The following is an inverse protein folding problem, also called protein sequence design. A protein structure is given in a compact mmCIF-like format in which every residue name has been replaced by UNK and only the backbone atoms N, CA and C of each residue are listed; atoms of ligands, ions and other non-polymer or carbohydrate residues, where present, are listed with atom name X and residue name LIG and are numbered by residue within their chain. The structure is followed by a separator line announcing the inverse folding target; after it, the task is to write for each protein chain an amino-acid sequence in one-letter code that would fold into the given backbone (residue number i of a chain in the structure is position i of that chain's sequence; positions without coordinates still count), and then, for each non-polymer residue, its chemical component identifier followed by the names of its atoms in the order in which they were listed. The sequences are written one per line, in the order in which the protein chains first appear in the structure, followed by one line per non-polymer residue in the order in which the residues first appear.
data_IF_676538324628
#
_entry.id   IF_676538324628
#
_cell.length_a   1.000
_cell.length_b   1.000
_cell.length_c   1.000
_cell.angle_alpha   90.00
_cell.angle_beta   90.00
_cell.angle_gamma   90.00
#
_symmetry.space_group_name_H-M   'P 1'
#
loop_
_entity.id
_entity.type
_entity.pdbx_description
1 polymer ?
#
# COMPACT_ATOMS: atom_id res chain seq x y z
N UNK A 1 -22.10 16.42 -6.49
CA UNK A 1 -20.94 15.34 -6.49
C UNK A 1 -20.56 15.37 -7.95
N UNK A 2 -19.43 15.56 -8.29
CA UNK A 2 -18.56 15.47 -9.40
C UNK A 2 -18.27 14.13 -10.21
N UNK A 3 -19.14 13.70 -11.17
CA UNK A 3 -18.36 12.33 -11.77
C UNK A 3 -17.27 12.33 -12.21
N UNK A 4 -16.04 11.78 -11.54
CA UNK A 4 -14.65 11.57 -12.42
C UNK A 4 -14.88 10.73 -13.41
N UNK A 5 -14.87 11.14 -14.47
CA UNK A 5 -14.97 10.11 -15.32
C UNK A 5 -13.36 9.64 -15.87
N UNK A 6 -13.69 8.12 -15.51
CA UNK A 6 -12.49 7.47 -15.77
C UNK A 6 -11.72 6.88 -16.97
N UNK A 7 -11.99 7.36 -18.10
CA UNK A 7 -11.84 6.83 -19.57
C UNK A 7 -10.49 8.22 -20.54
N UNK A 8 -10.12 9.05 -19.22
CA UNK A 8 -9.16 10.10 -20.38
C UNK A 8 -8.02 9.37 -19.98
N UNK A 9 -7.32 9.16 -21.24
CA UNK A 9 -5.51 9.19 -20.42
C UNK A 9 -4.93 10.32 -20.20
N UNK A 10 -3.87 10.28 -18.73
CA UNK A 10 -3.59 11.03 -18.56
C UNK A 10 -2.74 11.76 -19.55
N UNK A 11 -2.55 13.06 -19.65
CA UNK A 11 -1.47 13.87 -20.79
C UNK A 11 0.01 13.54 -20.15
N UNK A 12 0.69 13.62 -21.02
CA UNK A 12 1.95 13.32 -20.58
C UNK A 12 2.96 14.03 -19.68
N UNK A 13 2.53 15.40 -19.42
CA UNK A 13 2.88 15.91 -18.29
C UNK A 13 1.84 15.86 -16.96
N UNK A 14 0.63 15.05 -16.73
CA UNK A 14 0.36 14.64 -15.41
C UNK A 14 1.08 13.46 -14.98
N UNK A 15 1.26 12.58 -16.01
CA UNK A 15 2.30 11.93 -15.89
C UNK A 15 3.79 11.79 -15.04
N UNK A 16 4.11 13.06 -15.71
CA UNK A 16 5.27 12.89 -15.11
C UNK A 16 5.83 13.56 -14.00
N UNK A 17 4.73 14.45 -13.60
CA UNK A 17 4.15 15.18 -11.82
C UNK A 17 3.85 14.04 -11.23
N UNK A 18 3.00 12.92 -11.63
CA UNK A 18 2.64 11.87 -11.08
C UNK A 18 3.91 10.94 -10.72
N UNK A 19 4.84 10.45 -11.53
CA UNK A 19 6.28 10.08 -11.95
C UNK A 19 7.49 10.51 -10.73
N UNK A 20 6.95 11.85 -10.77
CA UNK A 20 8.13 12.91 -9.79
C UNK A 20 8.01 12.66 -8.15
N UNK A 21 6.16 12.81 -7.78
CA UNK A 21 5.76 12.64 -6.55
C UNK A 21 6.26 11.07 -6.21
N UNK A 22 5.54 10.38 -6.69
CA UNK A 22 5.96 8.74 -6.34
C UNK A 22 7.41 8.65 -6.05
N UNK A 23 8.46 9.05 -6.88
CA UNK A 23 9.85 9.31 -6.43
C UNK A 23 10.45 9.54 -5.07
N UNK A 24 9.49 10.25 -4.83
CA UNK A 24 9.84 11.34 -2.96
C UNK A 24 10.46 9.80 -2.07
N UNK A 25 10.98 9.86 -1.92
CA UNK A 25 11.50 9.00 -0.45
C UNK A 25 10.20 9.64 0.88
N UNK A 26 9.86 8.65 1.27
CA UNK A 26 9.10 8.59 2.48
C UNK A 26 9.70 7.97 4.04
N UNK A 27 9.72 8.53 4.95
CA UNK A 27 9.71 7.97 6.45
C UNK A 27 8.78 7.13 7.15
N UNK A 28 8.85 5.63 7.53
CA UNK A 28 7.84 5.52 7.84
C UNK A 28 8.34 4.10 8.66
N UNK A 29 7.27 3.61 9.20
CA UNK A 29 7.26 2.32 9.98
C UNK A 29 6.64 1.31 9.18
N UNK A 30 7.59 -0.25 8.86
CA UNK A 30 6.86 -1.43 8.17
C UNK A 30 6.18 -2.38 9.02
N UNK A 31 5.29 -2.49 8.87
CA UNK A 31 4.87 -3.78 9.70
C UNK A 31 4.55 -5.03 9.15
N UNK A 32 4.52 -6.55 9.46
CA UNK A 32 4.00 -7.65 9.19
C UNK A 32 3.25 -8.04 9.87
N UNK A 33 1.77 -8.25 9.27
CA UNK A 33 0.59 -8.72 10.27
C UNK A 33 0.63 -10.56 9.84
N UNK A 34 1.62 -10.73 8.79
CA UNK A 34 1.56 -12.51 9.17
C UNK A 34 2.79 -12.66 9.62
N UNK A 35 3.66 -12.33 10.11
CA UNK A 35 5.25 -12.74 10.88
C UNK A 35 5.21 -11.97 11.51
N UNK A 36 5.12 -11.13 12.69
CA UNK A 36 6.20 -10.43 13.58
C UNK A 36 7.77 -10.60 13.36
N UNK A 37 8.48 -9.95 13.29
CA UNK A 37 9.98 -9.38 13.06
C UNK A 37 10.25 -10.27 12.05
N UNK A 38 9.48 -10.26 11.17
CA UNK A 38 9.85 -10.61 9.37
C UNK A 38 10.86 -9.78 8.83
N UNK A 39 11.42 -10.02 8.21
CA UNK A 39 11.82 -9.06 7.06
C UNK A 39 11.46 -9.51 5.50
N UNK A 40 11.08 -8.02 4.84
CA UNK A 40 10.41 -7.86 3.32
C UNK A 40 11.70 -7.44 2.58
N UNK A 41 11.83 -8.60 1.64
CA UNK A 41 12.84 -8.37 0.40
C UNK A 41 12.05 -8.39 -0.69
N UNK A 42 12.26 -7.27 -1.33
CA UNK A 42 11.27 -7.28 -2.79
C UNK A 42 11.53 -6.36 -3.62
N UNK A 43 11.64 -6.47 -5.14
CA UNK A 43 11.76 -6.04 -6.27
C UNK A 43 10.31 -5.39 -6.52
N UNK A 44 10.63 -3.76 -6.64
CA UNK A 44 9.59 -3.21 -7.52
C UNK A 44 9.62 -2.58 -8.46
N UNK A 45 9.40 -2.03 -9.74
CA UNK A 45 9.34 -1.32 -10.73
C UNK A 45 7.80 -0.76 -11.05
N UNK A 46 7.13 0.38 -10.87
CA UNK A 46 6.20 1.15 -11.36
C UNK A 46 6.77 1.74 -12.66
N UNK A 47 7.63 2.31 -13.05
CA UNK A 47 8.07 3.31 -14.00
C UNK A 47 9.17 2.46 -15.06
N UNK A 48 9.11 2.71 -16.43
CA UNK A 48 9.96 2.43 -16.82
C UNK A 48 11.58 2.77 -17.02
N UNK A 49 12.71 1.42 -16.59
CA UNK A 49 14.07 1.67 -16.32
C UNK A 49 14.13 2.08 -14.56
N UNK A 50 13.28 2.15 -13.66
CA UNK A 50 13.18 2.57 -12.40
C UNK A 50 12.49 0.80 -11.74
N UNK A 51 13.65 -0.34 -11.72
CA UNK A 51 13.65 -0.89 -10.88
C UNK A 51 14.49 -0.59 -9.58
N UNK A 52 13.81 -0.75 -8.46
CA UNK A 52 14.70 -0.74 -7.01
C UNK A 52 14.54 -1.97 -6.19
N UNK A 53 15.21 -2.91 -5.52
CA UNK A 53 15.33 -3.31 -4.42
C UNK A 53 15.32 -3.01 -3.10
N UNK A 54 14.21 -2.89 -2.26
CA UNK A 54 14.23 -2.89 -1.09
C UNK A 54 14.01 -4.18 0.18
N UNK A 55 14.41 -3.54 1.04
CA UNK A 55 14.78 -4.39 2.19
C UNK A 55 14.06 -3.68 3.44
N UNK A 56 12.91 -4.19 3.99
CA UNK A 56 12.22 -3.51 5.56
C UNK A 56 12.45 -4.72 6.06
N UNK A 57 12.57 -3.92 7.69
CA UNK A 57 12.81 -5.16 8.93
C UNK A 57 10.54 -4.37 9.52
N UNK A 58 9.80 -5.36 9.84
CA UNK A 58 8.86 -5.53 10.97
C UNK A 58 9.35 -4.51 11.79
N UNK A 59 8.42 -3.16 12.43
CA UNK A 59 8.67 -2.51 13.23
C UNK A 59 10.00 -1.65 13.50
N UNK A 60 10.61 -1.62 12.07
CA UNK A 60 12.03 -0.54 12.03
C UNK A 60 11.62 0.41 11.20
N UNK A 61 11.86 1.63 11.21
CA UNK A 61 11.90 2.82 10.17
C UNK A 61 12.57 2.30 9.01
N UNK A 62 11.79 2.86 8.00
CA UNK A 62 12.70 2.39 6.62
C UNK A 62 12.51 3.54 5.75
N UNK A 63 12.97 4.17 4.39
CA UNK A 63 12.85 5.18 3.76
C UNK A 63 13.26 4.48 2.37
N UNK A 64 11.60 4.55 2.21
CA UNK A 64 11.40 4.02 0.64
C UNK A 64 10.50 5.49 0.14
N UNK A 65 10.50 4.90 -1.57
CA UNK A 65 9.87 5.47 -2.58
C UNK A 65 8.54 5.93 -2.19
N UNK A 66 7.49 6.88 -2.16
CA UNK A 66 6.10 6.93 -1.72
C UNK A 66 5.33 5.73 -2.64
N UNK A 67 5.99 5.69 -4.24
CA UNK A 67 4.92 4.57 -5.29
C UNK A 67 5.27 3.23 -4.68
N UNK A 68 6.82 3.13 -3.51
CA UNK A 68 6.91 1.22 -2.86
C UNK A 68 5.92 1.53 -1.22
N UNK A 69 5.38 2.48 -0.49
CA UNK A 69 4.89 2.61 0.29
C UNK A 69 3.11 2.62 -0.11
N UNK A 70 3.14 3.32 -1.41
CA UNK A 70 1.28 2.60 -2.02
C UNK A 70 1.56 1.50 -2.40
N UNK A 71 1.98 1.18 -2.54
CA UNK A 71 2.17 -0.19 -3.62
C UNK A 71 2.07 -1.59 -2.41
N UNK A 72 2.76 -1.25 -0.95
CA UNK A 72 2.75 -1.90 0.20
C UNK A 72 0.93 -1.98 0.62
N UNK A 73 0.48 -0.82 0.85
CA UNK A 73 -1.06 -0.43 1.55
C UNK A 73 -2.05 -0.88 0.80
N UNK A 74 -1.53 -0.47 -0.44
CA UNK A 74 -2.61 -1.13 -1.45
C UNK A 74 -2.73 -2.77 -1.89
N UNK A 75 -1.33 -3.46 -2.19
CA UNK A 75 -1.47 -4.25 -3.00
C UNK A 75 -1.09 -5.64 -2.04
N UNK A 76 -0.64 -5.66 -0.72
CA UNK A 76 -0.12 -6.67 0.03
C UNK A 76 -1.17 -6.78 0.91
N UNK A 77 -2.22 -7.85 0.45
CA UNK A 77 -3.46 -8.16 1.17
C UNK A 77 -3.68 -9.82 0.08
N UNK A 78 -4.79 -10.15 0.76
CA UNK A 78 -4.59 -11.75 0.74
C UNK A 78 -6.26 -12.06 1.11
N UNK A 79 -6.99 -12.44 0.52
CA UNK A 79 -8.37 -12.86 0.26
C UNK A 79 -8.02 -14.35 1.61
N UNK A 80 -9.00 -13.83 2.81
CA UNK A 80 -9.56 -14.71 3.42
C UNK A 80 -10.77 -15.87 3.22
N UNK A 81 -10.91 -17.10 2.41
CA UNK A 81 -12.12 -17.82 2.58
C UNK A 81 -12.06 -18.55 3.60
N UNK A 82 -13.80 -18.75 4.34
CA UNK A 82 -14.34 -19.40 5.25
C UNK A 82 -15.02 -20.52 4.76
N UNK A 83 -14.88 -21.67 5.00
CA UNK A 83 -15.98 -22.64 4.76
C UNK A 83 -17.04 -22.21 6.01
N UNK A 84 -18.10 -22.01 5.79
CA UNK A 84 -18.67 -21.42 7.14
C UNK A 84 -20.20 -22.66 6.37
N UNK A 85 -20.31 -23.80 7.98
CA UNK A 85 -21.61 -24.69 7.34
C UNK A 85 -22.68 -23.96 8.06
N UNK A 86 -24.16 -24.05 7.39
CA UNK A 86 -25.08 -23.91 8.05
C UNK A 86 -25.59 -24.72 9.11
N UNK A 87 -26.68 -24.11 9.90
CA UNK A 87 -27.03 -25.24 10.97
C UNK A 87 -27.82 -26.57 10.16
N UNK A 88 -27.92 -26.55 8.32
CA UNK A 88 -28.04 -28.03 7.68
C UNK A 88 -27.94 -28.43 7.23
N UNK A 89 -26.09 -28.01 7.35
CA UNK A 89 -25.02 -28.65 6.85
C UNK A 89 -24.35 -28.00 5.33
N UNK A 90 -25.18 -27.22 5.00
CA UNK A 90 -24.83 -26.91 4.09
C UNK A 90 -23.90 -25.86 3.51
N UNK A 91 -22.97 -25.59 2.94
CA UNK A 91 -22.03 -24.50 2.44
C UNK A 91 -22.36 -23.38 2.09
N UNK A 92 -21.81 -22.42 3.03
CA UNK A 92 -21.98 -20.41 3.10
C UNK A 92 -20.96 -19.86 2.55
N UNK A 93 -20.94 -19.56 1.48
CA UNK A 93 -19.77 -18.32 1.24
C UNK A 93 -20.10 -17.40 1.82
N UNK A 94 -18.96 -17.37 2.75
CA UNK A 94 -18.74 -15.78 3.42
C UNK A 94 -18.61 -15.12 2.44
N UNK A 95 -18.27 -14.14 2.95
CA UNK A 95 -18.17 -12.83 1.95
C UNK A 95 -16.46 -12.53 2.08
N UNK A 96 -15.57 -12.09 0.81
CA UNK A 96 -14.72 -11.90 0.50
C UNK A 96 -13.64 -11.22 1.55
N UNK A 97 -13.34 -11.48 2.59
CA UNK A 97 -12.55 -10.51 3.56
C UNK A 97 -10.91 -10.86 3.09
N UNK A 98 -10.58 -9.25 2.52
CA UNK A 98 -9.58 -8.77 2.57
C UNK A 98 -9.09 -9.10 4.00
N UNK A 99 -7.32 -9.50 4.00
CA UNK A 99 -6.49 -9.65 5.40
C UNK A 99 -5.10 -8.82 4.93
N UNK A 100 -4.70 -7.60 5.65
CA UNK A 100 -3.56 -7.00 5.01
C UNK A 100 -2.71 -7.79 5.56
N UNK A 101 -1.44 -8.02 4.71
CA UNK A 101 -0.29 -8.73 5.01
C UNK A 101 0.40 -8.26 5.30
N UNK A 102 0.93 -6.96 4.70
CA UNK A 102 1.64 -5.72 5.34
C UNK A 102 1.38 -4.15 5.06
N UNK A 103 1.60 -3.53 5.81
CA UNK A 103 1.45 -1.81 6.14
C UNK A 103 2.93 -0.98 6.19
N UNK A 104 2.96 -0.02 5.67
CA UNK A 104 3.63 0.81 6.34
C UNK A 104 3.11 2.09 6.23
N UNK A 105 3.40 2.27 7.55
CA UNK A 105 2.81 3.75 8.36
C UNK A 105 3.92 4.77 8.28
N UNK A 106 3.09 5.45 7.70
CA UNK A 106 4.25 7.22 6.82
C UNK A 106 4.75 8.20 7.92
N UNK A 107 5.56 8.78 8.50
CA UNK A 107 5.81 9.50 9.33
C UNK A 107 5.36 10.80 9.15
N UNK A 108 5.84 11.17 7.47
CA UNK A 108 5.93 12.46 6.81
C UNK A 108 4.61 13.24 6.85
N UNK A 109 3.64 12.49 6.77
CA UNK A 109 1.98 13.00 6.62
C UNK A 109 1.23 13.69 8.08
N UNK A 110 2.62 13.74 9.18
CA UNK A 110 1.64 14.02 10.79
C UNK A 110 2.03 15.84 10.53
N UNK A 111 2.43 16.44 9.66
CA UNK A 111 3.48 18.06 10.07
C UNK A 111 2.07 19.15 9.43
N UNK A 112 1.25 18.55 8.48
CA UNK A 112 0.31 19.51 7.20
C UNK A 112 -0.96 19.67 8.29
N UNK A 113 -1.22 19.38 9.06
CA UNK A 113 -2.48 18.90 9.97
C UNK A 113 -2.53 19.81 11.05
N UNK A 114 -1.12 20.18 11.45
CA UNK A 114 -0.45 20.91 13.13
C UNK A 114 -0.87 22.38 12.44
N UNK A 115 -0.16 22.78 11.12
CA UNK A 115 0.03 24.17 10.55
C UNK A 115 -1.30 24.74 10.36
N UNK A 116 -2.20 24.43 10.32
CA UNK A 116 -3.80 25.04 9.64
C UNK A 116 -4.45 24.97 11.17
N UNK A 117 -3.68 24.73 12.09
CA UNK A 117 -4.18 25.12 13.44
C UNK A 117 -3.82 26.82 14.12
N UNK A 118 -2.85 26.95 13.55
CA UNK A 118 -1.92 28.49 14.48
C UNK A 118 -2.04 29.45 13.83
#
# INVERSE_FOLDING_TARGET
MATLNKNKKPSSEEFKKAMEKDKQIVSGIFRSHESSGGTLNFRYKKYAGDVGEYEMVDGKESKIPMMVAKHINKTCRYSKHSYVLDADGNPTKSVDQFVQRFSFESMDFQDEDEKAMA
#
